data_IF_687030011583
#
_entry.id   IF_687030011583
#
_cell.length_a   1.000
_cell.length_b   1.000
_cell.length_c   1.000
_cell.angle_alpha   90.00
_cell.angle_beta   90.00
_cell.angle_gamma   90.00
#
_symmetry.space_group_name_H-M   'P 1'
#
loop_
_entity.id
_entity.type
_entity.pdbx_description
1 polymer ?
#
# COMPACT_ATOMS: atom_id res chain seq x y z
N UNK A 1 14.90 5.77 -5.60
CA UNK A 1 15.22 4.53 -5.00
C UNK A 1 16.30 3.74 -5.97
N UNK A 2 16.57 3.14 -5.69
CA UNK A 2 17.02 2.15 -6.32
C UNK A 2 17.82 1.11 -5.54
N UNK A 3 17.74 0.23 -5.91
CA UNK A 3 17.71 -0.62 -5.42
C UNK A 3 18.64 -1.10 -4.96
N UNK A 4 18.94 -1.13 -5.03
CA UNK A 4 19.30 -1.81 -4.62
C UNK A 4 19.83 -2.68 -4.12
N UNK A 5 19.81 -3.12 -4.92
CA UNK A 5 20.29 -3.79 -4.25
C UNK A 5 21.10 -4.66 -3.81
N UNK A 6 21.39 -4.44 -3.70
CA UNK A 6 21.59 -5.40 -3.53
C UNK A 6 22.48 -5.91 -3.06
N UNK A 7 21.77 -5.23 -3.17
CA UNK A 7 22.37 -5.44 -2.44
C UNK A 7 23.17 -6.35 -1.50
N UNK A 8 23.45 -6.58 -1.68
CA UNK A 8 23.86 -6.60 -0.96
C UNK A 8 23.95 -8.24 -0.37
N UNK A 9 22.68 -8.07 0.02
CA UNK A 9 22.12 -8.98 1.21
C UNK A 9 23.69 -9.92 1.92
N UNK A 10 24.16 -9.27 2.60
CA UNK A 10 25.12 -9.92 3.45
C UNK A 10 25.11 -9.26 4.55
N UNK A 11 25.52 -9.72 5.64
CA UNK A 11 25.39 -9.73 6.82
C UNK A 11 25.59 -7.83 7.52
N UNK A 12 26.35 -7.43 6.74
CA UNK A 12 26.41 -5.90 6.52
C UNK A 12 25.19 -5.01 6.17
N UNK A 13 24.67 -5.51 5.23
CA UNK A 13 23.42 -4.69 4.71
C UNK A 13 22.25 -5.17 6.29
N UNK A 14 22.33 -6.42 6.50
CA UNK A 14 21.01 -6.19 8.11
C UNK A 14 21.04 -5.15 9.09
N UNK A 15 22.61 -4.63 9.16
CA UNK A 15 23.00 -4.39 9.97
C UNK A 15 22.56 -2.76 9.95
N UNK A 16 22.70 -2.56 8.41
CA UNK A 16 22.22 -1.18 8.02
C UNK A 16 20.72 -1.29 8.11
N UNK A 17 19.60 -2.07 7.45
CA UNK A 17 18.55 -2.00 7.08
C UNK A 17 18.15 -1.81 9.23
N UNK A 18 18.84 -2.65 10.23
CA UNK A 18 18.38 -1.95 11.27
C UNK A 18 18.34 -1.17 11.58
N UNK A 19 19.82 -0.05 11.18
CA UNK A 19 19.20 1.44 11.91
C UNK A 19 18.34 1.91 10.81
N UNK A 20 18.19 1.82 9.28
CA UNK A 20 17.75 2.62 8.88
C UNK A 20 16.09 2.46 8.74
N UNK A 21 15.70 1.49 9.70
CA UNK A 21 14.46 0.47 10.15
C UNK A 21 13.53 0.50 8.77
N UNK A 22 14.29 0.34 7.91
CA UNK A 22 13.51 0.17 6.60
C UNK A 22 12.39 -1.39 7.05
N UNK A 23 11.33 -1.27 6.96
CA UNK A 23 10.67 -2.50 6.82
C UNK A 23 9.00 -2.58 6.00
N UNK A 24 8.24 -3.32 6.09
CA UNK A 24 6.93 -3.39 5.12
C UNK A 24 6.00 -4.32 5.79
N UNK A 25 4.90 -3.63 5.54
CA UNK A 25 3.26 -4.08 5.82
C UNK A 25 2.29 -4.36 5.09
N UNK A 26 1.61 -4.95 5.64
CA UNK A 26 0.18 -5.24 4.40
C UNK A 26 -1.06 -5.45 4.48
N UNK A 27 -2.13 -4.83 4.16
CA UNK A 27 -3.11 -5.24 4.35
C UNK A 27 -4.19 -6.05 3.37
N UNK A 28 -5.60 -6.75 3.75
CA UNK A 28 -6.49 -6.88 3.28
C UNK A 28 -7.89 -6.96 3.60
N UNK A 29 -8.44 -6.67 2.89
CA UNK A 29 -9.68 -6.31 2.95
C UNK A 29 -10.88 -7.28 1.82
N UNK A 30 -11.99 -7.95 2.59
CA UNK A 30 -13.48 -8.30 1.39
C UNK A 30 -13.87 -7.00 1.12
N UNK A 31 -14.33 -6.02 2.38
CA UNK A 31 -14.80 -4.95 1.29
C UNK A 31 -13.88 -4.06 0.73
N UNK A 32 -15.17 -3.37 -0.29
CA UNK A 32 -14.39 -2.69 -1.24
C UNK A 32 -14.36 -1.19 -0.76
N UNK A 33 -13.53 -0.47 -1.29
CA UNK A 33 -12.98 0.99 -0.56
C UNK A 33 -13.72 2.05 -1.44
N UNK A 34 -13.94 2.93 -1.44
CA UNK A 34 -14.38 4.43 -2.07
C UNK A 34 -13.02 4.68 -2.78
N UNK A 35 -13.03 5.17 -4.20
CA UNK A 35 -12.14 5.32 -4.81
C UNK A 35 -11.68 7.07 -4.43
N UNK A 36 -12.43 7.86 -4.18
CA UNK A 36 -12.48 9.32 -3.96
C UNK A 36 -11.44 9.01 -2.72
N UNK A 37 -12.32 8.54 -1.69
CA UNK A 37 -11.59 8.70 -0.44
C UNK A 37 -10.33 7.83 -0.20
N UNK A 38 -9.84 6.47 -0.58
CA UNK A 38 -8.35 6.11 -0.98
C UNK A 38 -8.33 7.36 -1.70
N UNK A 39 -7.84 7.96 -2.55
CA UNK A 39 -6.80 8.46 -2.97
C UNK A 39 -6.87 9.51 -2.21
N UNK A 40 -7.85 10.38 -1.78
CA UNK A 40 -8.07 11.62 -1.39
C UNK A 40 -7.17 11.76 0.62
N UNK A 41 -7.56 10.49 1.49
CA UNK A 41 -7.41 10.86 2.54
C UNK A 41 -6.40 9.58 2.53
N UNK A 42 -6.10 8.82 2.11
CA UNK A 42 -5.45 7.39 1.85
C UNK A 42 -4.09 8.15 1.33
N UNK A 43 -3.78 7.69 -0.02
CA UNK A 43 -2.77 8.08 -0.65
C UNK A 43 -1.84 9.68 -0.72
N UNK A 44 -2.37 10.39 -0.32
CA UNK A 44 -2.59 11.88 -0.47
C UNK A 44 -1.95 12.29 0.79
N UNK A 45 -2.42 11.15 1.67
CA UNK A 45 -2.48 11.62 3.12
C UNK A 45 -0.89 10.81 3.94
N UNK A 46 -0.17 10.15 2.91
CA UNK A 46 0.30 9.22 3.63
C UNK A 46 1.94 9.90 3.86
N UNK A 47 2.35 9.85 4.94
CA UNK A 47 3.48 10.26 5.33
C UNK A 47 4.81 10.01 4.64
N UNK A 48 5.57 10.80 4.60
CA UNK A 48 6.98 11.33 4.40
C UNK A 48 7.55 9.58 4.37
N UNK A 49 7.40 8.70 5.61
CA UNK A 49 8.32 7.48 5.82
C UNK A 49 7.19 6.60 4.79
N UNK A 50 7.00 6.55 4.01
CA UNK A 50 6.19 5.75 3.02
C UNK A 50 7.30 5.99 2.09
N UNK A 51 7.83 4.76 1.34
CA UNK A 51 8.16 5.00 0.01
C UNK A 51 8.05 4.62 -0.84
N UNK A 52 7.41 3.69 -0.80
CA UNK A 52 6.56 2.80 -1.79
C UNK A 52 5.58 2.03 -0.98
N UNK A 53 4.43 1.80 -2.02
CA UNK A 53 3.20 0.83 -1.50
C UNK A 53 2.75 0.68 -3.05
N UNK A 54 2.04 -0.95 -3.05
CA UNK A 54 1.41 -1.40 -3.99
C UNK A 54 0.36 -1.94 -3.63
N UNK A 55 -0.33 -2.20 -4.61
CA UNK A 55 -1.53 -3.48 -4.23
C UNK A 55 -2.53 -3.49 -5.31
N UNK A 56 -3.60 -4.31 -5.42
CA UNK A 56 -4.89 -4.49 -6.23
C UNK A 56 -6.27 -4.09 -5.50
N UNK A 57 -6.40 -3.67 -5.74
CA UNK A 57 -8.26 -2.80 -4.70
C UNK A 57 -9.07 -2.97 -5.75
N UNK A 58 -10.51 -3.25 -5.15
CA UNK A 58 -11.43 -3.81 -5.63
C UNK A 58 -12.56 -2.13 -5.07
N UNK A 59 -12.85 -1.54 -6.23
CA UNK A 59 -13.49 0.00 -5.47
C UNK A 59 -14.70 -0.14 -5.62
N UNK A 60 -15.54 0.68 -4.92
CA UNK A 60 -17.11 0.53 -5.15
C UNK A 60 -17.50 0.59 -6.39
N UNK A 61 -18.51 -0.14 -7.03
CA UNK A 61 -19.24 0.25 -8.48
C UNK A 61 -18.19 -0.18 -9.92
N UNK A 62 -17.27 -0.50 -9.11
CA UNK A 62 -16.00 -1.24 -10.76
C UNK A 62 -16.61 -2.69 -10.43
N UNK A 63 -16.51 -3.01 -11.67
CA UNK A 63 -16.30 -4.77 -11.98
C UNK A 63 -14.74 -5.20 -12.11
N UNK A 64 -14.03 -4.37 -11.65
CA UNK A 64 -12.45 -4.62 -12.21
C UNK A 64 -11.70 -4.35 -10.92
N UNK A 65 -10.52 -4.91 -10.78
CA UNK A 65 -9.78 -5.00 -9.97
C UNK A 65 -9.49 -3.34 -10.38
N UNK A 66 -8.17 -2.58 -9.47
CA UNK A 66 -7.57 -1.86 -10.33
C UNK A 66 -6.17 -1.95 -9.02
N UNK A 67 -5.54 -1.26 -10.13
CA UNK A 67 -3.49 -1.65 -9.28
C UNK A 67 -3.38 -0.34 -8.91
N UNK A 68 -2.69 -0.15 -7.58
CA UNK A 68 -2.51 0.96 -7.41
C UNK A 68 -0.80 1.27 -7.04
N UNK A 69 -0.06 2.10 -7.43
CA UNK A 69 1.41 2.16 -7.18
C UNK A 69 1.52 3.40 -6.64
N UNK A 70 2.02 3.65 -5.90
CA UNK A 70 2.43 5.28 -5.14
C UNK A 70 4.31 4.88 -4.58
N UNK A 71 4.60 5.84 -4.85
CA UNK A 71 6.58 5.81 -4.85
C UNK A 71 7.09 7.55 -4.74
N UNK A 72 7.64 7.47 -3.50
CA UNK A 72 7.58 8.94 -3.21
C UNK A 72 6.84 10.08 -3.14
N UNK A 73 5.31 9.98 -2.40
CA UNK A 73 4.69 11.01 -3.02
C UNK A 73 3.89 11.14 -4.49
N UNK A 74 4.81 9.95 -5.28
CA UNK A 74 3.76 9.72 -6.50
C UNK A 74 2.93 8.60 -6.61
N UNK A 75 1.68 8.81 -6.88
CA UNK A 75 0.79 7.55 -7.48
C UNK A 75 0.12 7.45 -8.32
N UNK A 76 -0.26 6.03 -9.04
CA UNK A 76 -0.97 6.36 -10.11
C UNK A 76 -1.57 4.76 -9.77
N UNK A 77 -3.25 4.89 -10.95
CA UNK A 77 -4.33 3.53 -10.79
C UNK A 77 -4.07 2.91 -12.38
N UNK A 78 -3.90 1.62 -12.40
CA UNK A 78 -3.77 0.84 -13.69
C UNK A 78 -5.24 0.39 -13.22
N UNK A 79 -6.00 -0.06 -14.47
CA UNK A 79 -7.17 -1.40 -14.10
C UNK A 79 -6.83 -2.95 -13.92
N UNK A 80 -6.86 -3.96 -13.71
CA UNK A 80 -6.44 -5.23 -14.22
C UNK A 80 -7.41 -5.74 -14.99
N UNK A 81 -7.28 -6.13 -16.33
CA UNK A 81 -7.91 -6.94 -16.90
C UNK A 81 -8.53 -8.29 -16.63
N UNK A 82 -8.61 -8.08 -15.26
CA UNK A 82 -9.72 -9.67 -14.80
C UNK A 82 -11.04 -9.49 -13.82
N UNK A 83 -11.99 -10.37 -14.37
CA UNK A 83 -12.85 -10.06 -13.63
C UNK A 83 -12.62 -10.26 -11.97
N UNK A 84 -13.67 -9.58 -11.07
CA UNK A 84 -13.73 -9.81 -10.22
C UNK A 84 -14.25 -11.13 -9.37
N UNK A 85 -13.23 -11.86 -9.25
CA UNK A 85 -14.06 -13.43 -8.79
C UNK A 85 -15.03 -13.03 -6.96
N UNK A 86 -15.53 -14.28 -6.92
CA UNK A 86 -16.36 -14.77 -5.69
C UNK A 86 -15.36 -15.01 -4.48
N UNK A 87 -14.98 -13.85 -3.48
CA UNK A 87 -14.25 -13.49 -2.66
C UNK A 87 -12.75 -12.81 -2.64
N UNK A 88 -12.62 -12.08 -3.46
CA UNK A 88 -11.84 -11.21 -4.39
C UNK A 88 -11.66 -10.73 -2.55
N UNK A 89 -10.13 -10.71 -2.81
CA UNK A 89 -9.55 -9.37 -1.42
C UNK A 89 -8.76 -8.40 -1.90
N UNK A 90 -9.32 -7.23 -1.53
CA UNK A 90 -8.37 -6.32 -1.85
C UNK A 90 -7.46 -6.15 -1.18
N UNK A 91 -5.76 -6.38 -1.43
CA UNK A 91 -4.97 -6.08 -0.44
C UNK A 91 -3.53 -5.45 -1.26
N UNK A 92 -2.93 -5.23 -0.58
CA UNK A 92 -1.19 -4.17 -0.47
C UNK A 92 -0.29 -4.40 0.13
N UNK A 93 0.63 -3.50 -0.53
CA UNK A 93 1.77 -3.80 0.96
C UNK A 93 2.15 -1.74 0.89
N UNK A 94 2.59 -1.77 2.30
CA UNK A 94 2.97 0.00 1.97
C UNK A 94 4.61 -0.42 2.95
N UNK A 95 5.79 0.39 2.21
CA UNK A 95 7.16 0.19 2.41
C UNK A 95 7.87 1.37 2.67
N UNK A 96 8.58 1.58 4.26
CA UNK A 96 8.75 2.84 4.72
C UNK A 96 9.86 2.85 5.78
N UNK A 97 10.04 3.36 6.09
CA UNK A 97 10.95 3.63 7.10
C UNK A 97 10.40 3.84 8.75
N UNK A 98 10.13 3.18 9.48
CA UNK A 98 9.86 2.94 10.27
C UNK A 98 8.44 2.94 10.91
N UNK A 99 7.90 1.87 9.99
CA UNK A 99 6.63 2.07 9.41
C UNK A 99 5.48 1.68 10.28
N UNK A 100 6.18 1.10 11.46
CA UNK A 100 5.30 0.64 12.73
C UNK A 100 4.82 1.77 13.19
N UNK A 101 5.40 3.00 13.27
CA UNK A 101 4.87 4.26 13.66
C UNK A 101 3.94 4.90 13.10
N UNK A 102 3.59 4.24 11.85
CA UNK A 102 2.60 5.20 11.14
C UNK A 102 1.64 4.03 10.64
N UNK A 103 1.74 2.65 10.94
CA UNK A 103 1.22 1.63 11.01
C UNK A 103 -0.17 1.73 11.33
N UNK A 104 -0.78 1.91 12.39
CA UNK A 104 -1.89 2.31 13.14
C UNK A 104 -2.95 2.82 12.12
N UNK A 105 -2.14 4.32 11.99
CA UNK A 105 -2.89 5.16 11.68
C UNK A 105 -3.11 4.88 9.83
N UNK A 106 -2.29 4.33 9.26
CA UNK A 106 -3.11 4.11 7.85
C UNK A 106 -3.73 3.02 7.61
N UNK A 107 -3.44 1.90 8.75
CA UNK A 107 -4.76 0.87 8.65
C UNK A 107 -6.02 1.44 8.95
N UNK A 108 -6.16 2.64 9.91
CA UNK A 108 -6.97 3.71 10.33
C UNK A 108 -7.71 4.28 8.84
N UNK A 109 -6.96 5.09 8.44
CA UNK A 109 -7.17 5.42 7.47
C UNK A 109 -7.46 4.58 6.31
N UNK A 110 -7.74 2.96 6.16
CA UNK A 110 -8.12 2.61 5.03
C UNK A 110 -9.73 1.88 5.92
N UNK A 111 -9.62 1.82 6.72
CA UNK A 111 -10.92 1.50 7.60
C UNK A 111 -12.06 2.75 6.77
N UNK A 112 -11.72 3.63 6.86
CA UNK A 112 -12.44 4.93 6.87
C UNK A 112 -12.10 4.96 5.03
N UNK A 113 -11.66 4.49 4.47
CA UNK A 113 -12.05 4.74 3.68
C UNK A 113 -12.98 3.29 2.42
N UNK A 114 -13.11 2.13 3.96
CA UNK A 114 -13.79 1.45 3.06
C UNK A 114 -15.76 1.76 2.51
N UNK A 115 -16.37 1.31 1.91
CA UNK A 115 -17.74 1.43 1.45
C UNK A 115 -18.38 0.64 2.84
N UNK A 116 -19.18 1.07 3.51
CA UNK A 116 -20.17 0.78 4.37
C UNK A 116 -21.65 0.27 3.71
N UNK A 117 -21.97 -0.91 4.69
CA UNK A 117 -23.82 -1.86 4.02
C UNK A 117 -24.48 -0.67 4.92
#
# INVERSE_FOLDING_TARGET
CGDESHAGGNGRGKAHLAEDQIAAFSFESLAPFDRDRFEKKLLRKLPSTIYRAKGMVHFEGEGWPSLFNYTCGRYDFDWCPLPLGDGFRSQGVFIGKRVEHDRAGILSKLEKCKVQE
#
